data_IF_535956975579
#
_entry.id   IF_535956975579
#
_cell.length_a   1.000
_cell.length_b   1.000
_cell.length_c   1.000
_cell.angle_alpha   90.00
_cell.angle_beta   90.00
_cell.angle_gamma   90.00
#
_symmetry.space_group_name_H-M   'P 1'
#
loop_
_entity.id
_entity.type
_entity.pdbx_description
1 polymer ?
#
# COMPACT_ATOMS: atom_id res chain seq x y z
N UNK A 1 -10.73 11.17 15.48
CA UNK A 1 -10.20 11.37 14.13
C UNK A 1 -10.13 10.54 13.29
N UNK A 2 -10.44 10.97 11.83
CA UNK A 2 -10.09 9.87 11.48
C UNK A 2 -9.34 9.21 10.52
N UNK A 3 -8.52 7.97 10.15
CA UNK A 3 -8.13 7.06 10.20
C UNK A 3 -6.32 7.37 9.81
N UNK A 4 -7.09 7.88 8.58
CA UNK A 4 -6.12 8.76 7.70
C UNK A 4 -5.48 10.03 8.52
N UNK A 5 -6.14 10.56 9.39
CA UNK A 5 -5.56 11.62 9.93
C UNK A 5 -4.36 11.56 10.92
N UNK A 6 -4.86 10.16 11.72
CA UNK A 6 -3.65 9.31 12.46
C UNK A 6 -2.71 8.76 11.58
N UNK A 7 -2.73 8.32 10.62
CA UNK A 7 -1.77 7.87 9.42
C UNK A 7 -0.86 9.57 9.17
N UNK A 8 -1.52 10.79 8.90
CA UNK A 8 -0.69 11.37 8.43
C UNK A 8 0.47 12.18 9.71
N UNK A 9 -0.34 12.09 11.20
CA UNK A 9 0.27 12.50 12.19
C UNK A 9 1.30 11.67 12.63
N UNK A 10 1.05 10.66 12.32
CA UNK A 10 2.63 9.69 12.44
C UNK A 10 3.56 9.98 11.84
N UNK A 11 3.28 9.95 10.11
CA UNK A 11 4.27 10.65 9.00
C UNK A 11 5.04 11.60 9.62
N UNK A 12 4.07 13.14 10.07
CA UNK A 12 4.35 14.07 10.63
C UNK A 12 5.79 14.08 11.82
N UNK A 13 5.18 13.14 12.68
CA UNK A 13 6.16 13.10 13.58
C UNK A 13 7.28 11.88 13.52
N UNK A 14 7.56 11.59 12.37
CA UNK A 14 8.59 10.13 12.14
C UNK A 14 9.36 11.38 10.84
N UNK A 15 8.29 12.05 9.95
CA UNK A 15 9.04 12.57 9.00
C UNK A 15 8.66 13.99 8.88
N UNK A 16 8.87 14.84 9.68
CA UNK A 16 8.64 16.15 9.77
C UNK A 16 9.15 17.15 8.98
N UNK A 17 10.38 17.18 8.69
CA UNK A 17 11.43 17.99 7.47
C UNK A 17 10.41 17.32 6.40
N UNK A 18 10.63 16.11 6.38
CA UNK A 18 10.57 15.85 3.97
C UNK A 18 8.80 16.25 3.95
N UNK A 19 7.98 15.89 5.17
CA UNK A 19 6.44 16.73 5.35
C UNK A 19 6.72 17.84 4.73
N UNK A 20 7.20 18.99 5.50
CA UNK A 20 7.33 20.28 5.36
C UNK A 20 8.15 20.19 3.93
N UNK A 21 9.17 19.95 3.44
CA UNK A 21 9.35 20.11 1.96
C UNK A 21 8.65 19.83 1.05
N UNK A 22 7.66 18.84 1.24
CA UNK A 22 7.16 18.15 0.10
C UNK A 22 5.50 19.30 0.05
N UNK A 23 5.38 19.79 1.39
CA UNK A 23 4.11 20.89 1.56
C UNK A 23 4.62 22.60 0.37
N UNK A 24 6.43 22.24 1.21
CA UNK A 24 6.71 23.62 0.31
C UNK A 24 6.85 23.08 -1.20
N UNK A 25 7.38 22.29 -1.51
CA UNK A 25 7.16 22.20 -3.01
C UNK A 25 6.05 21.94 -3.95
N UNK A 26 5.25 21.62 -3.06
CA UNK A 26 3.38 21.98 -3.75
C UNK A 26 3.11 23.29 -3.91
N UNK A 27 3.87 24.07 -3.35
CA UNK A 27 3.70 25.81 -3.34
C UNK A 27 4.38 26.29 -4.46
N UNK A 28 5.27 25.90 -4.28
CA UNK A 28 6.53 26.12 -5.83
C UNK A 28 6.30 25.86 -7.33
N UNK A 29 5.61 25.62 -7.50
CA UNK A 29 5.09 24.46 -8.80
C UNK A 29 6.47 23.40 -9.23
N UNK A 30 7.24 23.17 -8.54
CA UNK A 30 8.39 21.77 -9.06
C UNK A 30 8.27 20.65 -9.01
N UNK A 31 7.85 20.24 -10.27
CA UNK A 31 7.47 19.22 -10.30
C UNK A 31 8.06 17.07 -9.68
N UNK A 32 9.29 17.41 -9.53
CA UNK A 32 9.84 16.37 -9.01
C UNK A 32 9.89 16.13 -7.32
N UNK A 33 9.06 15.44 -7.20
CA UNK A 33 9.05 15.68 -5.96
C UNK A 33 9.89 14.16 -4.89
N UNK A 34 10.86 14.17 -5.02
CA UNK A 34 12.05 13.49 -4.90
C UNK A 34 12.27 13.46 -3.01
N UNK A 35 12.41 12.48 -1.99
CA UNK A 35 12.49 13.19 -0.95
C UNK A 35 13.64 11.74 -0.57
N UNK A 36 14.66 11.46 0.56
CA UNK A 36 15.42 10.66 0.83
C UNK A 36 14.94 9.70 1.35
N UNK A 37 13.31 9.98 1.82
CA UNK A 37 13.13 8.99 2.74
C UNK A 37 12.07 8.14 1.59
N UNK A 38 12.62 6.65 1.24
CA UNK A 38 11.92 5.80 0.49
C UNK A 38 10.68 4.90 0.85
N UNK A 39 10.06 5.41 2.31
CA UNK A 39 8.55 5.11 2.58
C UNK A 39 7.71 6.27 2.68
N UNK A 40 8.14 7.93 2.02
CA UNK A 40 7.20 8.82 1.78
C UNK A 40 7.91 8.62 -0.03
N UNK A 41 8.61 8.58 -0.34
CA UNK A 41 8.28 8.49 -1.73
C UNK A 41 7.33 7.26 -2.30
N UNK A 42 7.46 5.79 -1.52
CA UNK A 42 6.76 5.01 -1.79
C UNK A 42 5.09 5.13 -1.92
N UNK A 43 4.97 6.18 -0.69
CA UNK A 43 3.06 6.67 -0.49
C UNK A 43 3.10 7.46 -1.57
N UNK A 44 3.97 8.25 -1.99
CA UNK A 44 4.00 9.69 -3.10
C UNK A 44 3.34 8.88 -3.72
N UNK A 45 4.04 7.87 -5.02
CA UNK A 45 3.86 6.89 -6.16
C UNK A 45 3.08 6.35 -5.95
N UNK A 46 2.28 5.72 -4.94
CA UNK A 46 1.25 5.16 -4.57
C UNK A 46 -0.17 6.18 -5.02
N UNK A 47 -0.12 7.79 -4.40
CA UNK A 47 -1.09 8.80 -4.58
C UNK A 47 -1.04 9.15 -5.94
N UNK A 48 0.27 9.68 -6.40
CA UNK A 48 0.42 10.00 -7.93
C UNK A 48 -0.41 8.98 -8.83
N UNK A 49 -0.23 7.48 -8.61
CA UNK A 49 -0.79 6.80 -9.72
C UNK A 49 -2.07 6.71 -9.26
N UNK A 50 -2.89 6.89 -8.04
CA UNK A 50 -3.99 6.95 -8.11
C UNK A 50 -4.72 8.24 -9.02
N UNK A 51 -4.31 9.62 -8.56
CA UNK A 51 -4.60 10.50 -8.65
C UNK A 51 -4.40 11.21 -10.36
N UNK A 52 -3.52 10.43 -11.13
CA UNK A 52 -2.94 11.09 -12.04
C UNK A 52 -3.08 9.78 -13.15
N UNK A 53 -2.97 8.93 -13.00
CA UNK A 53 -3.35 7.57 -14.04
C UNK A 53 -4.16 6.86 -14.11
N UNK A 54 -5.02 6.70 -12.71
CA UNK A 54 -6.26 6.19 -12.97
C UNK A 54 -7.46 7.67 -12.90
N UNK A 55 -7.07 8.60 -13.05
CA UNK A 55 -7.95 9.97 -13.53
C UNK A 55 -9.21 10.05 -12.11
N UNK A 56 -8.88 9.41 -10.83
CA UNK A 56 -9.94 9.45 -9.75
C UNK A 56 -9.29 11.04 -8.79
N UNK A 57 -10.44 11.36 -8.88
CA UNK A 57 -10.35 12.82 -7.85
C UNK A 57 -9.75 12.51 -6.55
N UNK A 58 -9.38 13.61 -5.65
CA UNK A 58 -9.12 13.75 -4.48
C UNK A 58 -9.75 12.80 -3.48
N UNK A 59 -11.20 12.90 -3.20
CA UNK A 59 -12.22 12.55 -2.42
C UNK A 59 -11.84 10.63 -2.98
N UNK A 60 -12.24 10.40 -3.68
CA UNK A 60 -11.74 8.92 -4.29
C UNK A 60 -10.33 8.63 -4.01
N UNK A 61 -9.07 9.49 -4.36
CA UNK A 61 -8.18 9.00 -3.84
C UNK A 61 -7.74 8.69 -2.12
N UNK A 62 -8.23 10.08 -1.65
CA UNK A 62 -8.56 9.83 0.06
C UNK A 62 -9.05 8.55 0.41
N UNK A 63 -10.34 7.91 -0.07
CA UNK A 63 -11.14 6.76 0.71
C UNK A 63 -10.39 5.65 -0.29
N UNK A 64 -9.63 5.97 -1.15
CA UNK A 64 -8.93 4.60 -1.42
C UNK A 64 -7.45 4.49 -0.48
N UNK A 65 -6.91 5.53 0.03
CA UNK A 65 -5.72 5.44 0.92
C UNK A 65 -6.20 4.93 2.18
N UNK A 66 -7.07 5.65 2.30
CA UNK A 66 -7.99 5.17 3.43
C UNK A 66 -8.32 3.50 3.77
N UNK A 67 -8.87 2.95 2.79
CA UNK A 67 -9.39 1.44 2.30
C UNK A 67 -7.72 0.72 2.65
N UNK A 68 -6.74 1.42 2.02
CA UNK A 68 -5.85 0.42 2.29
C UNK A 68 -4.65 0.88 3.14
N UNK A 69 -4.78 1.36 4.01
CA UNK A 69 -4.11 2.10 5.68
C UNK A 69 -5.11 0.76 6.29
N UNK A 70 -6.27 0.31 6.03
CA UNK A 70 -7.32 -0.52 6.79
C UNK A 70 -6.79 -2.02 6.23
N UNK A 71 -6.03 -2.01 5.55
CA UNK A 71 -5.51 -4.11 4.85
C UNK A 71 -6.51 -4.13 3.66
N UNK A 72 -7.33 -3.00 3.06
CA UNK A 72 -8.02 -3.31 2.08
C UNK A 72 -6.76 -4.46 1.03
N UNK A 73 -7.56 -5.16 0.45
CA UNK A 73 -6.65 -6.01 -0.98
C UNK A 73 -7.08 -5.39 -2.51
N UNK A 74 -6.15 -4.77 -2.76
CA UNK A 74 -6.32 -3.75 -3.77
C UNK A 74 -5.90 -4.85 -5.19
N UNK A 75 -6.78 -4.65 -5.96
CA UNK A 75 -6.00 -4.86 -7.88
C UNK A 75 -6.04 -4.15 -8.45
N UNK A 76 -5.46 -4.20 -9.06
CA UNK A 76 -4.88 -2.63 -10.42
C UNK A 76 -4.91 -3.68 -11.92
N UNK A 77 -6.37 -2.68 -12.35
CA UNK A 77 -5.95 -3.25 -14.52
C UNK A 77 -4.94 -2.40 -15.03
N UNK A 78 -3.77 -3.16 -14.73
CA UNK A 78 -2.73 -2.41 -15.03
C UNK A 78 -1.62 -2.89 -16.18
N UNK A 79 -1.72 -4.48 -16.08
CA UNK A 79 -0.94 -5.65 -16.69
C UNK A 79 0.06 -5.83 -15.88
N UNK A 80 0.24 -5.30 -14.68
CA UNK A 80 1.35 -5.66 -13.96
C UNK A 80 2.38 -4.32 -13.88
N UNK A 81 1.63 -3.51 -14.49
CA UNK A 81 2.44 -2.16 -14.54
C UNK A 81 3.26 -1.14 -13.04
N UNK A 82 2.07 -1.07 -12.07
CA UNK A 82 2.73 -0.51 -11.35
C UNK A 82 3.49 -1.34 -10.45
N UNK A 83 2.93 -2.81 -10.19
CA UNK A 83 4.32 -3.79 -9.97
C UNK A 83 5.66 -3.76 -10.42
N UNK A 84 5.92 -3.58 -11.77
CA UNK A 84 7.01 -3.49 -12.54
C UNK A 84 7.90 -1.80 -12.12
N UNK A 85 7.30 -0.95 -11.93
CA UNK A 85 8.12 0.15 -11.37
C UNK A 85 7.88 0.64 -10.01
N UNK A 86 7.10 -0.34 -9.05
CA UNK A 86 7.30 -0.27 -7.27
C UNK A 86 8.54 -1.26 -7.16
N UNK A 87 8.73 -2.23 -8.32
CA UNK A 87 9.93 -2.92 -8.23
C UNK A 87 11.33 -2.44 -8.52
N UNK A 88 11.38 -1.64 -9.87
CA UNK A 88 12.20 -0.74 -10.41
C UNK A 88 12.83 0.56 -9.16
N UNK A 89 11.67 1.14 -8.71
CA UNK A 89 12.33 1.98 -7.92
C UNK A 89 12.21 1.72 -6.19
N UNK A 90 11.87 0.85 -6.03
CA UNK A 90 12.31 0.18 -5.12
C UNK A 90 13.16 -1.09 -4.47
N UNK A 91 14.03 -1.21 -4.93
CA UNK A 91 14.88 -2.85 -5.43
C UNK A 91 15.38 -2.78 -4.23
N UNK A 92 16.42 -1.82 -3.55
CA UNK A 92 17.30 -1.78 -3.08
C UNK A 92 16.32 -1.82 -1.18
N UNK A 93 15.41 -1.31 -1.42
CA UNK A 93 14.57 -1.41 0.06
C UNK A 93 13.04 -2.71 0.02
N UNK A 94 13.10 -3.50 -0.99
CA UNK A 94 11.83 -4.29 -1.07
C UNK A 94 12.46 -5.78 -0.63
N UNK A 95 12.18 -6.42 -0.27
CA UNK A 95 12.35 -7.82 0.29
C UNK A 95 11.30 -9.09 -0.38
N UNK A 96 12.53 -10.11 -0.43
CA UNK A 96 11.30 -11.06 -1.11
C UNK A 96 10.30 -11.61 0.06
N UNK A 97 9.12 -11.79 -0.26
CA UNK A 97 8.12 -12.34 0.94
C UNK A 97 6.90 -13.53 -0.05
N UNK A 98 7.33 -14.49 0.38
CA UNK A 98 5.98 -15.53 0.43
C UNK A 98 4.99 -14.98 1.17
N UNK A 99 3.59 -15.17 0.74
CA UNK A 99 2.76 -14.74 1.16
C UNK A 99 1.30 -15.38 0.65
N UNK A 100 0.02 -15.92 1.39
CA UNK A 100 -0.72 -16.69 0.89
C UNK A 100 -1.57 -16.31 -0.47
N UNK A 101 -1.00 -15.00 -0.76
CA UNK A 101 -1.89 -14.53 -2.23
C UNK A 101 -1.53 -15.26 -3.23
N UNK A 102 -2.42 -15.19 -4.10
CA UNK A 102 -2.01 -15.70 -5.34
C UNK A 102 -0.89 -14.82 -6.50
N UNK A 103 0.21 -15.04 -7.15
CA UNK A 103 0.49 -14.58 -7.45
C UNK A 103 2.07 -15.19 -8.87
N UNK A 104 1.47 -14.66 -10.12
CA UNK A 104 2.40 -15.42 -10.97
C UNK A 104 3.97 -14.49 -11.75
N UNK A 105 4.40 -13.84 -10.38
CA UNK A 105 5.72 -13.17 -10.14
C UNK A 105 6.27 -13.12 -8.45
N UNK A 106 7.64 -12.80 -8.74
CA UNK A 106 7.77 -12.90 -7.17
C UNK A 106 7.17 -11.96 -6.47
N UNK A 107 7.13 -12.07 -4.99
CA UNK A 107 6.11 -11.68 -3.94
C UNK A 107 6.60 -10.51 -3.49
N UNK A 108 6.62 -9.47 -3.21
CA UNK A 108 7.63 -8.60 -2.21
C UNK A 108 7.11 -7.88 -1.45
N UNK A 109 7.69 -7.55 -0.40
CA UNK A 109 7.31 -6.87 0.93
C UNK A 109 8.22 -5.60 1.32
N UNK A 110 7.47 -3.89 0.84
CA UNK A 110 7.99 -2.98 1.72
C UNK A 110 7.64 -2.62 3.12
N UNK A 111 8.68 -2.08 3.84
CA UNK A 111 7.98 -1.73 5.51
C UNK A 111 9.18 -0.94 5.40
N UNK A 112 8.27 0.59 6.31
CA UNK A 112 8.83 1.55 6.69
C UNK A 112 8.48 2.38 8.26
N UNK A 113 9.16 2.90 9.14
CA UNK A 113 8.58 3.19 10.00
C UNK A 113 7.51 3.51 10.38
N UNK A 114 6.52 3.65 9.32
CA UNK A 114 5.17 4.57 9.81
C UNK A 114 4.34 3.14 9.31
N UNK A 115 4.58 2.35 7.91
CA UNK A 115 3.72 1.54 7.74
C UNK A 115 4.58 -0.20 7.56
N UNK A 116 4.07 -0.56 8.31
CA UNK A 116 4.18 -2.20 9.02
C UNK A 116 4.78 -2.85 7.94
N UNK A 117 4.00 -3.07 6.74
CA UNK A 117 4.26 -3.77 6.01
C UNK A 117 3.40 -3.96 4.75
N UNK A 118 4.13 -3.69 3.51
CA UNK A 118 3.17 -3.38 2.43
C UNK A 118 2.96 -4.80 1.30
N UNK A 119 2.28 -5.62 1.13
CA UNK A 119 2.24 -6.91 0.06
C UNK A 119 2.32 -6.82 -0.75
N UNK A 120 3.05 -7.18 -2.40
CA UNK A 120 2.57 -6.70 -3.33
C UNK A 120 3.23 -8.06 -4.05
N UNK A 121 2.64 -8.04 -5.32
CA UNK A 121 2.50 -8.81 -6.47
C UNK A 121 1.80 -9.00 -7.23
N UNK A 122 1.68 -9.77 -8.34
CA UNK A 122 0.81 -9.97 -9.89
C UNK A 122 0.14 -11.03 -9.89
N UNK A 123 -1.22 -11.53 -9.61
CA UNK A 123 -2.40 -12.11 -10.13
C UNK A 123 -2.52 -12.07 -11.45
N UNK A 124 -3.22 -13.27 -11.88
CA UNK A 124 -3.64 -13.33 -13.71
C UNK A 124 -5.27 -13.73 -13.12
N UNK A 125 -5.80 -12.39 -13.85
CA UNK A 125 -7.24 -12.86 -13.80
C UNK A 125 -7.49 -13.83 -14.73
N UNK A 126 -8.95 -14.28 -14.67
CA UNK A 126 -9.94 -15.12 -15.49
C UNK A 126 -9.57 -15.46 -17.23
N UNK A 127 -9.48 -14.17 -17.57
CA UNK A 127 -9.16 -13.66 -19.18
C UNK A 127 -7.74 -13.94 -19.31
N UNK A 128 -6.41 -14.28 -18.37
CA UNK A 128 -5.51 -14.12 -19.07
C UNK A 128 -4.63 -12.60 -18.54
N UNK A 129 -5.44 -11.56 -17.82
CA UNK A 129 -4.90 -10.41 -17.76
C UNK A 129 -3.84 -10.35 -16.75
N UNK A 130 -2.72 -9.75 -16.57
CA UNK A 130 -2.25 -9.73 -15.17
C UNK A 130 -2.59 -8.40 -14.45
N UNK A 131 -2.55 -8.54 -13.17
CA UNK A 131 -2.97 -7.49 -12.33
C UNK A 131 -2.28 -7.30 -11.16
N UNK A 132 -1.37 -5.96 -10.82
CA UNK A 132 -0.73 -5.69 -9.62
C UNK A 132 -1.67 -5.81 -8.42
N UNK A 133 -1.42 -6.55 -7.30
CA UNK A 133 -2.10 -6.78 -6.14
C UNK A 133 -1.27 -6.23 -5.38
N UNK A 134 -2.02 -4.98 -3.92
CA UNK A 134 -1.41 -4.54 -2.76
C UNK A 134 -1.92 -4.51 -1.57
N UNK A 135 -1.35 -5.08 -0.62
CA UNK A 135 -2.55 -4.78 0.59
C UNK A 135 -1.15 -4.47 1.78
N UNK A 136 -1.75 -3.66 2.82
CA UNK A 136 -1.33 -3.17 3.91
C UNK A 136 -1.44 -4.18 5.07
N UNK A 137 -0.53 -4.62 5.70
CA UNK A 137 -0.74 -5.47 6.77
C UNK A 137 -0.22 -4.50 8.09
N UNK A 138 -1.24 -5.23 9.07
CA UNK A 138 -0.92 -4.30 10.40
C UNK A 138 0.46 -4.55 11.12
N UNK A 139 1.13 -6.38 10.79
CA UNK A 139 2.08 -6.93 11.61
C UNK A 139 3.20 -7.58 10.26
N UNK A 140 4.57 -6.74 11.00
CA UNK A 140 5.65 -7.79 9.72
C UNK A 140 5.63 -8.63 10.62
N UNK A 141 5.72 -10.19 9.80
CA UNK A 141 5.99 -11.45 10.07
C UNK A 141 7.30 -11.67 10.61
N UNK A 142 8.77 -10.53 10.61
CA UNK A 142 9.96 -10.61 10.77
C UNK A 142 10.38 -10.76 11.94
N UNK A 143 9.77 -10.59 12.80
CA UNK A 143 9.96 -10.80 14.25
C UNK A 143 9.11 -12.06 15.34
N UNK A 144 9.27 -12.27 16.01
CA UNK A 144 8.34 -13.88 16.77
C UNK A 144 7.23 -12.96 17.77
N UNK A 145 7.18 -11.47 17.77
CA UNK A 145 6.39 -11.01 18.25
C UNK A 145 5.41 -11.13 17.26
N UNK A 146 5.68 -10.16 16.03
CA UNK A 146 5.27 -9.60 14.98
C UNK A 146 4.68 -10.93 14.48
N UNK A 147 5.06 -12.72 13.94
CA UNK A 147 4.46 -13.48 13.88
C UNK A 147 3.32 -13.52 14.54
N UNK A 148 3.57 -13.83 15.86
CA UNK A 148 2.07 -14.03 16.97
C UNK A 148 1.06 -13.38 16.86
N UNK A 149 1.37 -12.24 16.42
CA UNK A 149 0.12 -11.11 16.36
C UNK A 149 -0.42 -11.19 14.92
N UNK A 150 0.67 -11.49 14.07
CA UNK A 150 -0.10 -12.11 12.79
C UNK A 150 -1.24 -13.26 12.64
N UNK A 151 -0.99 -14.14 13.64
CA UNK A 151 -1.57 -15.72 13.76
C UNK A 151 -2.77 -14.79 14.30
N UNK A 152 -2.57 -13.90 15.65
CA UNK A 152 -4.04 -13.57 16.31
C UNK A 152 -4.75 -13.15 14.79
N UNK A 153 -4.04 -12.01 14.00
CA UNK A 153 -4.98 -11.12 12.92
C UNK A 153 -5.54 -11.98 12.01
N UNK A 154 -4.44 -13.24 11.76
CA UNK A 154 -5.07 -14.60 10.62
C UNK A 154 -6.61 -15.08 11.88
N UNK A 155 -6.12 -15.36 12.77
CA UNK A 155 -7.94 -16.20 13.40
C UNK A 155 -8.60 -15.10 13.94
N UNK A 156 -8.18 -13.64 13.63
CA UNK A 156 -9.53 -12.74 13.60
C UNK A 156 -9.96 -12.54 11.96
N UNK A 157 -9.19 -12.68 11.43
CA UNK A 157 -9.65 -12.62 10.32
C UNK A 157 -10.52 -14.17 9.44
N UNK A 158 -10.47 -14.95 9.82
CA UNK A 158 -11.35 -15.86 10.16
C UNK A 158 -12.67 -15.81 10.69
N UNK A 159 -12.50 -15.42 11.53
CA UNK A 159 -14.26 -14.80 12.41
C UNK A 159 -14.95 -14.23 11.99
N UNK A 160 -14.08 -12.92 11.67
CA UNK A 160 -14.84 -11.78 11.08
C UNK A 160 -15.02 -11.66 9.46
N UNK A 161 -14.31 -12.22 8.90
CA UNK A 161 -13.88 -12.05 7.48
C UNK A 161 -13.08 -10.82 6.85
N UNK A 162 -12.91 -10.48 7.58
CA UNK A 162 -12.32 -8.51 7.29
C UNK A 162 -11.04 -8.39 7.46
N UNK A 163 -10.18 -7.63 6.47
CA UNK A 163 -8.30 -7.68 6.16
C UNK A 163 -8.28 -6.85 7.82
N UNK A 164 -7.16 -6.77 7.99
CA UNK A 164 -6.57 -6.26 9.33
C UNK A 164 -5.29 -5.58 8.72
N UNK A 165 -5.09 -4.22 8.44
CA UNK A 165 -4.08 -3.06 8.27
C UNK A 165 -3.80 -2.39 9.42
N UNK A 166 -2.73 -1.36 9.20
CA UNK A 166 -2.07 -0.33 10.48
C UNK A 166 -3.33 0.18 11.33
N UNK A 167 -4.38 1.08 10.08
CA UNK A 167 -4.97 1.51 10.80
C UNK A 167 -6.36 1.57 11.00
N UNK A 168 -7.04 -0.08 10.75
CA UNK A 168 -7.85 -0.66 11.22
C UNK A 168 -8.52 -1.97 10.23
N UNK A 169 -9.29 -2.15 10.17
CA UNK A 169 -10.03 -3.71 9.32
C UNK A 169 -10.91 -3.32 8.24
N UNK A 170 -10.43 -3.60 6.79
CA UNK A 170 -11.23 -3.46 5.37
C UNK A 170 -12.32 -4.90 5.01
N UNK A 171 -13.15 -4.40 4.21
CA UNK A 171 -14.04 -5.37 3.96
C UNK A 171 -13.63 -6.28 2.50
N UNK A 172 -12.31 -5.28 2.04
CA UNK A 172 -11.59 -5.67 0.71
C UNK A 172 -10.73 -7.00 0.98
N UNK A 173 -11.34 -7.92 0.53
CA UNK A 173 -10.07 -9.15 0.77
C UNK A 173 -9.73 -9.68 -0.56
N UNK A 174 -8.93 -10.61 -0.74
CA UNK A 174 -8.35 -11.50 -1.84
C UNK A 174 -9.47 -11.75 -2.80
N UNK A 175 -11.20 -12.48 -2.60
CA UNK A 175 -11.99 -13.30 -2.86
C UNK A 175 -12.91 -11.55 -3.50
N UNK A 176 -13.28 -10.38 -2.54
CA UNK A 176 -13.47 -9.91 -3.00
C UNK A 176 -12.54 -8.10 -3.52
N UNK A 177 -11.69 -8.17 -3.74
CA UNK A 177 -10.59 -7.28 -3.99
C UNK A 177 -11.21 -5.70 -4.23
N UNK A 178 -10.43 -4.78 -3.85
CA UNK A 178 -10.71 -3.02 -4.34
C UNK A 178 -10.44 -2.80 -5.50
N UNK A 179 -10.99 -2.43 -6.33
CA UNK A 179 -10.51 -2.78 -7.89
C UNK A 179 -10.38 -1.24 -8.49
N UNK A 180 -9.17 -1.71 -8.73
CA UNK A 180 -8.58 -0.22 -9.71
C UNK A 180 -8.39 -0.10 -11.13
N UNK A 181 -9.18 0.65 -11.99
CA UNK A 181 -9.05 0.41 -13.19
C UNK A 181 -8.48 1.83 -14.04
N UNK A 182 -7.44 1.92 -14.77
CA UNK A 182 -7.53 2.92 -15.91
C UNK A 182 -8.71 3.69 -16.50
N UNK A 183 -8.43 5.27 -16.80
CA UNK A 183 -9.27 5.63 -17.24
C UNK A 183 -9.76 5.39 -18.33
#
# INVERSE_FOLDING_TARGET
MSRINSFFKDLKVQYGDAVEYINRQFITDEHELFCSDAEINFMLMIIGKLRIEYGKDYQFTQAAIEEALKGGHFKFHDNGGLYEELVANFQQTLKNRWSSHDSCAPQYSFSGPVISEVLMGVSVDADGNRRTWIQFEKHNMRTIVGLIMHLIDYLHYKLIGKNIGPYGTSEYTENKPFVIRPL
#
